data_IF_902491225320
#
_entry.id   IF_902491225320
#
_cell.length_a   1.000
_cell.length_b   1.000
_cell.length_c   1.000
_cell.angle_alpha   90.00
_cell.angle_beta   90.00
_cell.angle_gamma   90.00
#
_symmetry.space_group_name_H-M   'P 1'
#
loop_
_entity.id
_entity.type
_entity.pdbx_description
1 polymer ?
#
# COMPACT_ATOMS: atom_id res chain seq x y z
N UNK A 1 -14.16 -28.51 -38.64
CA UNK A 1 -13.26 -27.95 -38.10
C UNK A 1 -13.59 -26.34 -37.79
N UNK A 2 -14.88 -26.59 -37.04
CA UNK A 2 -15.36 -25.18 -36.69
C UNK A 2 -16.94 -25.68 -35.39
N UNK A 3 -17.23 -26.85 -35.23
CA UNK A 3 -17.48 -27.00 -33.88
C UNK A 3 -16.91 -27.06 -32.66
N UNK A 4 -15.44 -27.25 -32.31
CA UNK A 4 -14.09 -27.05 -31.32
C UNK A 4 -14.37 -25.57 -30.41
N UNK A 5 -15.05 -24.59 -31.24
CA UNK A 5 -14.79 -23.14 -30.69
C UNK A 5 -16.09 -23.17 -30.02
N UNK A 6 -17.22 -23.65 -30.04
CA UNK A 6 -18.42 -22.89 -29.16
C UNK A 6 -18.83 -23.31 -28.23
N UNK A 7 -18.12 -24.77 -27.45
CA UNK A 7 -18.67 -25.42 -26.33
C UNK A 7 -17.22 -24.50 -25.21
N UNK A 8 -16.82 -23.56 -25.44
CA UNK A 8 -15.90 -22.91 -24.24
C UNK A 8 -16.52 -21.44 -23.68
N UNK A 9 -17.78 -20.98 -24.41
CA UNK A 9 -18.41 -19.91 -23.69
C UNK A 9 -19.41 -20.18 -22.93
N UNK A 10 -19.44 -21.71 -21.84
CA UNK A 10 -20.50 -21.52 -21.20
C UNK A 10 -20.09 -21.41 -19.56
N UNK A 11 -20.40 -20.48 -19.00
CA UNK A 11 -19.80 -20.09 -17.74
C UNK A 11 -18.82 -20.48 -16.88
N UNK A 12 -17.76 -19.43 -16.31
CA UNK A 12 -16.94 -19.52 -15.76
C UNK A 12 -17.38 -20.32 -14.38
N UNK A 13 -17.73 -21.41 -14.20
CA UNK A 13 -17.19 -21.86 -12.84
C UNK A 13 -15.90 -22.30 -12.59
N UNK A 14 -15.24 -21.72 -11.43
CA UNK A 14 -14.06 -22.27 -10.87
C UNK A 14 -14.39 -23.24 -10.51
N UNK A 15 -14.40 -24.60 -11.21
CA UNK A 15 -14.07 -26.19 -10.64
C UNK A 15 -13.40 -26.54 -11.98
N UNK A 16 -12.38 -27.62 -11.88
CA UNK A 16 -11.74 -28.35 -12.62
C UNK A 16 -10.44 -27.70 -13.31
N UNK A 17 -9.80 -26.83 -13.07
CA UNK A 17 -8.01 -26.82 -13.59
C UNK A 17 -7.44 -27.88 -12.46
N UNK A 18 -7.36 -28.87 -12.78
CA UNK A 18 -5.72 -29.72 -12.51
C UNK A 18 -4.33 -28.85 -12.93
N UNK A 19 -3.56 -27.86 -12.09
CA UNK A 19 -2.57 -27.21 -12.55
C UNK A 19 -2.17 -27.20 -11.04
N UNK A 20 -0.89 -28.03 -11.04
CA UNK A 20 -0.47 -28.12 -9.88
C UNK A 20 0.01 -27.16 -8.79
N UNK A 21 -0.46 -27.51 -7.12
CA UNK A 21 0.32 -26.62 -6.27
C UNK A 21 0.51 -25.45 -6.28
N UNK A 22 -0.46 -24.02 -7.17
CA UNK A 22 -0.52 -23.04 -6.63
C UNK A 22 -2.32 -22.77 -6.16
N UNK A 23 -2.67 -23.33 -5.14
CA UNK A 23 -3.97 -22.87 -4.67
C UNK A 23 -3.69 -21.53 -3.93
N UNK A 24 -3.86 -20.43 -4.20
CA UNK A 24 -4.31 -19.23 -3.75
C UNK A 24 -5.64 -19.69 -3.35
N UNK A 25 -5.95 -19.69 -2.14
CA UNK A 25 -7.29 -19.91 -2.15
C UNK A 25 -8.21 -18.71 -1.79
N UNK A 26 -8.68 -18.14 -3.15
CA UNK A 26 -9.97 -17.22 -3.28
C UNK A 26 -11.13 -17.37 -2.45
N UNK A 27 -11.05 -17.80 -0.94
CA UNK A 27 -12.19 -17.57 -0.35
C UNK A 27 -12.87 -16.30 -0.27
N UNK A 28 -14.09 -16.14 -0.87
CA UNK A 28 -14.33 -14.78 -0.61
C UNK A 28 -14.70 -13.80 0.43
N UNK A 29 -13.58 -12.91 -0.37
CA UNK A 29 -13.43 -11.60 0.44
C UNK A 29 -14.33 -10.54 0.35
N UNK A 30 -15.34 -10.65 1.26
CA UNK A 30 -15.91 -9.46 1.89
C UNK A 30 -14.61 -8.07 2.03
N UNK A 31 -13.79 -7.81 1.07
CA UNK A 31 -12.77 -6.44 1.44
C UNK A 31 -14.10 -5.68 1.68
N UNK A 32 -14.16 -5.60 3.25
CA UNK A 32 -14.49 -4.07 3.55
C UNK A 32 -13.68 -3.09 3.28
N UNK A 33 -14.19 -2.55 2.21
CA UNK A 33 -13.30 -1.13 1.62
C UNK A 33 -12.76 -0.46 2.83
N UNK A 34 -12.10 0.34 2.15
CA UNK A 34 -11.36 0.93 3.62
C UNK A 34 -11.50 2.16 2.74
N UNK A 35 -12.02 2.84 3.08
CA UNK A 35 -12.04 4.51 2.20
C UNK A 35 -11.05 5.28 3.18
N UNK A 36 -10.60 5.60 2.12
CA UNK A 36 -9.34 6.68 2.34
C UNK A 36 -9.30 7.80 3.60
N UNK A 37 -11.04 8.10 3.79
CA UNK A 37 -11.52 8.92 4.61
C UNK A 37 -12.18 8.49 5.76
N UNK A 38 -12.16 7.01 5.71
CA UNK A 38 -12.74 6.47 7.32
C UNK A 38 -11.19 5.84 7.88
N UNK A 39 -9.83 6.15 6.97
CA UNK A 39 -9.27 5.44 8.33
C UNK A 39 -8.39 5.84 9.94
N UNK A 40 -8.76 5.26 10.67
CA UNK A 40 -7.97 6.10 11.99
C UNK A 40 -6.64 6.40 12.01
N UNK A 41 -5.95 7.40 12.54
CA UNK A 41 -4.75 7.75 12.56
C UNK A 41 -3.48 6.87 12.92
N UNK A 42 -4.27 5.44 13.19
CA UNK A 42 -2.98 4.71 13.33
C UNK A 42 -2.93 3.88 11.97
N UNK A 43 -3.97 3.46 11.13
CA UNK A 43 -3.99 3.36 9.92
C UNK A 43 -3.46 4.27 8.80
N UNK A 44 -3.53 5.60 9.32
CA UNK A 44 -3.04 6.79 7.93
C UNK A 44 -1.85 6.56 8.31
N UNK A 45 -0.87 6.58 9.57
CA UNK A 45 0.17 6.19 9.81
C UNK A 45 0.96 4.98 9.24
N UNK A 46 0.19 3.98 9.20
CA UNK A 46 0.94 2.84 8.74
C UNK A 46 0.81 3.24 7.29
N UNK A 47 -0.01 3.73 6.65
CA UNK A 47 -0.12 3.97 5.07
C UNK A 47 0.78 4.90 4.70
N UNK A 48 0.93 6.29 5.13
CA UNK A 48 1.87 6.75 4.96
C UNK A 48 3.49 6.57 4.78
N UNK A 49 4.11 6.02 5.58
CA UNK A 49 5.43 5.64 5.81
C UNK A 49 5.68 4.16 6.41
N UNK A 50 6.57 3.24 6.10
CA UNK A 50 7.04 1.87 6.30
C UNK A 50 7.62 1.84 7.74
N UNK A 51 8.32 3.75 8.24
CA UNK A 51 9.40 3.79 9.51
C UNK A 51 8.45 3.66 10.81
N UNK A 52 8.93 3.21 11.76
CA UNK A 52 8.74 2.76 12.58
C UNK A 52 8.20 4.05 13.68
N UNK A 53 6.51 3.78 14.21
CA UNK A 53 5.96 5.04 15.03
C UNK A 53 6.45 4.36 16.63
N UNK A 54 7.56 4.90 16.84
CA UNK A 54 8.09 5.10 18.16
C UNK A 54 7.17 5.63 19.21
N UNK A 55 6.67 6.96 18.86
CA UNK A 55 6.05 8.01 19.82
C UNK A 55 5.17 6.97 20.69
N UNK A 56 3.96 6.73 19.84
CA UNK A 56 2.92 6.06 20.14
C UNK A 56 3.11 4.83 21.63
N UNK A 57 4.58 4.21 21.13
CA UNK A 57 4.88 3.11 21.58
C UNK A 57 5.84 3.03 22.90
N UNK A 58 6.59 3.93 22.34
CA UNK A 58 7.46 4.89 24.15
C UNK A 58 6.26 5.63 25.02
N UNK A 59 5.08 6.09 24.82
CA UNK A 59 4.19 6.74 25.62
C UNK A 59 2.92 5.63 26.49
N UNK A 60 2.56 4.18 25.41
CA UNK A 60 2.14 3.93 25.97
C UNK A 60 2.48 2.62 27.03
N UNK A 61 3.79 2.73 26.98
CA UNK A 61 5.17 1.41 27.87
C UNK A 61 5.78 2.56 28.18
N UNK A 62 5.92 3.53 28.58
CA UNK A 62 6.73 4.54 29.46
C UNK A 62 7.10 4.20 30.75
N UNK A 63 6.00 3.06 31.87
CA UNK A 63 6.55 2.71 32.81
C UNK A 63 7.14 1.59 32.47
N UNK A 64 7.10 0.56 32.01
CA UNK A 64 7.55 -0.84 31.34
C UNK A 64 9.25 -0.15 30.92
N UNK A 65 9.27 0.92 30.37
CA UNK A 65 10.31 1.20 29.91
C UNK A 65 11.02 2.02 30.98
N UNK A 66 10.58 2.69 32.14
CA UNK A 66 11.60 2.84 33.07
C UNK A 66 11.72 4.06 32.93
N UNK A 67 11.03 4.88 31.77
CA UNK A 67 11.21 6.47 31.63
C UNK A 67 11.29 6.99 32.98
N UNK A 68 12.37 8.13 33.15
CA UNK A 68 12.70 9.22 34.30
C UNK A 68 12.20 10.47 33.98
N UNK A 69 11.79 11.49 34.34
CA UNK A 69 11.30 12.70 33.97
C UNK A 69 11.69 13.55 33.23
N UNK A 70 13.34 13.33 32.81
CA UNK A 70 14.36 14.05 31.95
C UNK A 70 13.83 13.57 30.53
N UNK A 71 14.08 12.45 30.28
CA UNK A 71 13.62 11.21 29.12
C UNK A 71 12.19 11.72 28.62
N UNK A 72 11.23 11.53 29.71
CA UNK A 72 9.73 11.89 29.67
C UNK A 72 9.26 13.32 28.78
N UNK A 73 10.35 14.20 30.02
CA UNK A 73 10.42 15.61 28.79
C UNK A 73 10.42 15.68 27.85
N UNK A 74 11.91 15.13 27.14
CA UNK A 74 12.30 15.13 25.89
C UNK A 74 11.35 13.93 24.70
N UNK A 75 10.64 12.98 25.28
CA UNK A 75 9.57 12.50 24.39
C UNK A 75 8.39 13.56 24.05
N UNK A 76 7.88 14.14 24.91
CA UNK A 76 6.71 15.08 24.91
C UNK A 76 6.80 16.26 24.33
N UNK A 77 7.98 16.89 24.39
CA UNK A 77 8.42 17.85 23.76
C UNK A 77 8.26 17.91 22.27
N UNK A 78 8.90 16.31 21.64
CA UNK A 78 9.25 15.93 20.68
C UNK A 78 7.92 15.72 20.30
N UNK A 79 6.87 14.61 20.83
CA UNK A 79 5.15 14.63 20.03
C UNK A 79 4.80 16.38 19.57
N UNK A 80 4.68 17.46 20.79
CA UNK A 80 4.47 18.54 20.53
C UNK A 80 5.03 19.05 19.69
N UNK A 81 5.84 19.33 19.19
CA UNK A 81 6.38 20.12 18.17
C UNK A 81 6.34 19.30 17.06
N UNK A 82 6.34 18.33 16.70
CA UNK A 82 6.36 17.45 15.47
C UNK A 82 4.82 17.03 15.24
N UNK A 83 3.65 16.18 16.04
CA UNK A 83 2.55 15.78 15.90
C UNK A 83 1.46 16.35 15.06
N UNK A 84 1.24 17.66 15.45
CA UNK A 84 0.37 18.45 13.95
C UNK A 84 0.72 18.31 12.52
N UNK A 85 2.08 18.25 12.76
CA UNK A 85 2.62 18.14 11.06
C UNK A 85 3.09 17.30 10.40
N UNK A 86 2.58 16.15 11.46
CA UNK A 86 2.95 14.78 10.69
C UNK A 86 1.68 14.77 10.32
N UNK A 87 0.70 14.90 11.19
CA UNK A 87 -1.19 14.63 11.35
C UNK A 87 -1.51 15.04 9.67
N UNK A 88 -0.89 16.62 9.43
CA UNK A 88 -1.06 17.17 8.35
C UNK A 88 -0.28 16.87 7.34
N UNK A 89 0.86 16.30 6.83
CA UNK A 89 1.39 15.32 6.13
C UNK A 89 0.47 14.61 5.66
N UNK A 90 0.12 13.47 6.47
CA UNK A 90 -0.45 12.23 6.86
C UNK A 90 -1.56 12.65 5.48
N UNK A 91 -2.49 13.45 6.18
CA UNK A 91 -3.97 13.64 5.38
C UNK A 91 -3.74 14.61 4.27
N UNK A 92 -3.02 15.49 3.96
CA UNK A 92 -2.05 15.86 2.75
C UNK A 92 -1.84 14.92 1.41
N UNK A 93 -0.79 13.69 1.93
CA UNK A 93 -0.15 12.68 1.22
C UNK A 93 -1.64 12.21 0.48
N UNK A 94 -2.84 11.38 2.09
CA UNK A 94 -3.83 10.88 1.19
C UNK A 94 -4.62 11.52 0.41
N UNK A 95 -5.39 12.72 0.68
CA UNK A 95 -5.79 13.50 -0.21
C UNK A 95 -5.01 13.93 -1.72
N UNK A 96 -4.39 13.96 -1.47
CA UNK A 96 -3.23 14.32 -2.57
C UNK A 96 -3.30 12.72 -4.11
N UNK A 97 -3.03 11.45 -2.83
CA UNK A 97 -3.18 10.17 -3.26
C UNK A 97 -4.29 10.32 -4.16
N UNK A 98 -5.78 10.55 -3.62
CA UNK A 98 -7.11 10.42 -3.72
C UNK A 98 -7.43 10.95 -4.63
N UNK A 99 -7.22 12.68 -4.95
CA UNK A 99 -6.99 13.48 -6.36
C UNK A 99 -6.32 12.81 -7.12
N UNK A 100 -5.51 11.91 -7.50
CA UNK A 100 -4.40 11.49 -8.18
C UNK A 100 -5.41 10.40 -8.80
N UNK A 101 -6.27 9.44 -8.58
CA UNK A 101 -6.69 8.71 -8.48
C UNK A 101 -7.99 8.84 -9.31
N UNK A 102 -8.92 9.85 -8.63
CA UNK A 102 -10.07 10.76 -9.36
C UNK A 102 -9.70 11.27 -11.09
N UNK A 103 -8.11 11.91 -10.81
CA UNK A 103 -7.90 12.84 -12.19
C UNK A 103 -7.59 11.95 -13.35
N UNK A 104 -6.90 10.22 -12.90
CA UNK A 104 -6.13 9.20 -13.59
C UNK A 104 -7.79 8.35 -14.17
N UNK A 105 -8.85 8.18 -13.16
CA UNK A 105 -10.45 7.51 -13.89
C UNK A 105 -10.77 8.80 -15.25
N UNK A 106 -10.75 10.25 -14.83
CA UNK A 106 -11.46 11.15 -15.49
C UNK A 106 -10.40 11.54 -16.93
N UNK A 107 -9.25 10.48 -16.95
CA UNK A 107 -8.37 10.98 -18.01
C UNK A 107 -7.16 11.80 -17.86
N UNK A 108 -6.87 12.25 -17.05
CA UNK A 108 -5.54 13.02 -16.83
C UNK A 108 -4.35 12.62 -17.82
N UNK A 109 -3.84 13.74 -18.41
CA UNK A 109 -2.26 13.53 -19.22
C UNK A 109 -1.74 12.47 -18.08
N UNK A 110 -0.56 12.32 -19.00
CA UNK A 110 0.70 11.67 -18.31
C UNK A 110 1.18 12.60 -17.38
N UNK A 111 1.65 13.96 -18.04
CA UNK A 111 2.35 15.23 -17.37
C UNK A 111 1.41 15.74 -15.76
N UNK A 112 0.28 15.57 -15.81
CA UNK A 112 -0.68 15.78 -14.41
C UNK A 112 -0.60 14.62 -14.01
N UNK A 113 -0.74 13.59 -14.18
CA UNK A 113 -0.13 12.29 -13.31
C UNK A 113 1.02 12.35 -12.90
N UNK A 114 2.08 12.86 -13.36
CA UNK A 114 3.52 12.77 -13.17
C UNK A 114 3.83 13.64 -11.57
N UNK A 115 2.97 15.16 -11.71
CA UNK A 115 3.00 15.85 -10.80
C UNK A 115 2.42 15.32 -9.65
N UNK A 116 1.26 14.65 -9.46
CA UNK A 116 0.48 14.21 -8.38
C UNK A 116 2.02 13.27 -8.51
N UNK A 117 1.89 12.30 -8.73
CA UNK A 117 3.51 11.22 -8.34
C UNK A 117 4.50 11.87 -7.34
N UNK A 118 5.00 13.20 -7.92
CA UNK A 118 6.17 13.85 -7.65
C UNK A 118 5.78 14.50 -5.99
N UNK A 119 4.72 14.67 -6.09
CA UNK A 119 3.83 15.71 -4.61
C UNK A 119 3.78 14.28 -3.75
N UNK A 120 3.41 13.22 -4.17
CA UNK A 120 3.32 12.18 -3.11
C UNK A 120 4.55 11.43 -2.83
N UNK A 121 5.27 11.70 -3.79
CA UNK A 121 6.95 10.97 -3.52
C UNK A 121 7.42 11.65 -2.54
N UNK A 122 7.50 13.02 -2.74
CA UNK A 122 8.26 14.22 -2.08
C UNK A 122 8.04 14.09 -0.08
N UNK A 123 6.26 13.97 -0.08
CA UNK A 123 5.97 13.97 1.11
C UNK A 123 6.16 12.53 2.03
N UNK A 124 6.57 11.94 1.29
CA UNK A 124 6.65 10.03 2.04
C UNK A 124 7.87 10.38 2.43
N UNK A 125 9.01 11.03 1.43
CA UNK A 125 10.08 11.36 1.79
C UNK A 125 10.48 12.22 3.24
N UNK A 126 9.34 12.94 3.17
CA UNK A 126 9.61 14.08 4.54
C UNK A 126 8.76 13.80 5.83
N UNK A 127 8.26 12.78 5.82
CA UNK A 127 7.76 11.55 7.11
C UNK A 127 9.01 11.03 6.85
N UNK A 128 9.49 10.12 5.97
CA UNK A 128 10.65 9.36 6.80
C UNK A 128 11.75 10.07 7.28
N UNK A 129 11.69 10.63 6.95
CA UNK A 129 13.27 12.10 7.22
C UNK A 129 12.80 12.22 8.56
N UNK A 130 11.65 12.39 9.28
CA UNK A 130 11.21 13.19 10.09
C UNK A 130 10.75 12.19 11.09
N UNK A 131 10.76 10.83 10.96
CA UNK A 131 10.37 9.38 11.62
C UNK A 131 12.22 9.19 11.91
N UNK A 132 12.77 9.10 11.03
CA UNK A 132 14.36 8.63 11.21
C UNK A 132 14.93 9.42 12.07
N UNK A 133 14.90 10.79 12.34
CA UNK A 133 14.83 11.77 13.09
C UNK A 133 14.53 11.45 14.32
N UNK A 134 13.40 10.82 14.27
CA UNK A 134 12.55 10.38 15.82
C UNK A 134 13.68 9.31 16.89
N UNK A 135 13.62 8.54 15.96
CA UNK A 135 14.32 7.31 15.79
C UNK A 135 15.89 7.90 16.52
N UNK A 136 16.18 8.32 15.77
CA UNK A 136 18.06 8.99 16.12
C UNK A 136 17.86 9.74 17.84
N UNK A 137 16.85 10.23 18.00
CA UNK A 137 16.60 11.34 19.09
C UNK A 137 15.95 10.75 20.26
N UNK A 138 15.54 9.14 19.56
CA UNK A 138 14.84 8.67 20.84
C UNK A 138 15.65 7.22 21.35
N UNK A 139 16.85 7.01 20.42
CA UNK A 139 18.37 6.35 20.79
C UNK A 139 19.23 7.35 21.72
N UNK A 140 19.26 8.37 21.65
CA UNK A 140 19.85 9.12 21.92
C UNK A 140 19.41 9.83 23.79
N UNK A 141 18.13 9.31 23.51
CA UNK A 141 17.65 9.75 25.15
C UNK A 141 17.32 8.44 25.89
N UNK A 142 17.34 7.27 25.56
CA UNK A 142 16.45 6.16 26.21
C UNK A 142 18.41 5.34 26.55
N UNK A 143 18.78 4.55 27.52
CA UNK A 143 19.55 3.77 27.70
C UNK A 143 19.73 2.72 26.89
N UNK A 144 20.58 1.96 27.03
CA UNK A 144 21.00 0.52 25.79
C UNK A 144 19.86 -0.30 26.11
N UNK A 145 19.41 -0.38 27.45
CA UNK A 145 18.29 -1.36 28.04
C UNK A 145 17.20 -1.12 28.09
N UNK A 146 16.89 0.25 28.19
CA UNK A 146 15.53 0.92 27.87
C UNK A 146 14.98 0.98 26.18
N UNK A 147 16.19 1.20 25.51
CA UNK A 147 16.24 1.21 24.00
C UNK A 147 16.22 -0.38 23.53
N UNK A 148 17.06 -1.10 24.24
CA UNK A 148 16.60 -3.03 23.98
C UNK A 148 14.96 -2.87 24.12
N UNK A 149 14.64 -2.78 25.15
CA UNK A 149 13.27 -3.06 25.36
C UNK A 149 12.37 -2.60 24.65
N UNK A 150 12.61 -1.24 24.63
CA UNK A 150 11.34 -0.47 23.31
C UNK A 150 11.67 -1.15 21.87
N UNK A 151 12.89 -1.82 21.83
CA UNK A 151 12.59 -2.64 19.98
C UNK A 151 12.11 -3.33 20.10
N UNK A 152 12.27 -4.42 21.12
CA UNK A 152 11.59 -5.90 21.51
C UNK A 152 10.07 -5.77 21.71
N UNK A 153 9.29 -4.43 22.04
CA UNK A 153 7.86 -3.55 22.02
C UNK A 153 7.46 -3.88 20.83
N UNK A 154 8.49 -3.07 19.90
CA UNK A 154 7.82 -2.85 18.77
C UNK A 154 7.74 -3.86 17.58
N UNK A 155 8.88 -5.10 17.91
CA UNK A 155 8.98 -6.42 17.36
C UNK A 155 7.75 -6.94 17.58
N UNK A 156 7.79 -7.44 18.79
CA UNK A 156 6.54 -7.84 19.55
C UNK A 156 5.15 -7.69 18.82
N UNK A 157 4.99 -6.17 18.73
CA UNK A 157 3.65 -5.66 18.71
C UNK A 157 3.92 -6.00 17.09
N UNK A 158 4.67 -5.97 16.00
CA UNK A 158 5.04 -6.12 14.62
C UNK A 158 4.18 -7.76 14.39
N UNK A 159 5.03 -8.15 15.51
CA UNK A 159 4.77 -9.97 14.99
C UNK A 159 3.09 -10.25 15.30
N UNK A 160 2.83 -9.75 16.45
CA UNK A 160 0.91 -9.55 16.59
C UNK A 160 0.28 -9.30 15.47
N UNK A 161 0.65 -8.01 14.88
CA UNK A 161 -0.43 -7.46 14.04
C UNK A 161 -0.16 -8.34 12.73
N UNK A 162 1.15 -9.63 12.48
CA UNK A 162 1.19 -9.95 11.45
C UNK A 162 0.58 -11.81 11.52
N UNK A 163 0.53 -12.20 12.58
CA UNK A 163 -0.41 -12.84 13.18
C UNK A 163 -1.78 -13.01 13.17
N UNK A 164 -2.19 -11.51 13.47
CA UNK A 164 -3.42 -11.63 13.84
C UNK A 164 -4.78 -11.73 12.57
N UNK A 165 -4.11 -11.50 11.47
CA UNK A 165 -5.12 -12.20 10.39
C UNK A 165 -4.04 -11.29 9.06
N UNK A 166 -3.75 -13.00 8.33
CA UNK A 166 -2.81 -13.04 7.16
C UNK A 166 -3.65 -12.17 6.33
N UNK A 167 -5.02 -12.48 6.08
CA UNK A 167 -5.75 -12.11 5.01
C UNK A 167 -6.02 -10.87 5.03
N UNK A 168 -6.16 -10.16 5.84
CA UNK A 168 -6.98 -8.26 6.42
C UNK A 168 -6.12 -7.35 6.14
N UNK A 169 -4.44 -7.61 6.24
CA UNK A 169 -3.02 -7.43 5.51
C UNK A 169 -2.63 -7.04 4.79
N UNK A 170 -2.94 -8.32 4.04
CA UNK A 170 -2.48 -8.47 2.28
C UNK A 170 -3.53 -7.30 1.57
N UNK A 171 -4.30 -7.40 1.93
CA UNK A 171 -4.92 -6.30 0.40
C UNK A 171 -4.53 -4.61 0.79
N UNK A 172 -4.22 -4.35 2.22
CA UNK A 172 -4.03 -3.43 3.14
C UNK A 172 -2.62 -2.73 2.49
N UNK A 173 -1.98 -3.89 2.32
CA UNK A 173 -0.70 -3.63 1.75
C UNK A 173 -0.39 -3.53 0.07
N UNK A 174 -1.14 -4.03 -0.20
CA UNK A 174 -1.98 -3.84 -1.69
C UNK A 174 -2.21 -2.80 -2.03
N UNK A 175 -2.55 -2.21 -1.89
CA UNK A 175 -3.41 -0.84 -1.66
C UNK A 175 -1.92 0.31 -1.67
N UNK A 176 -1.67 -0.10 -0.63
CA UNK A 176 -0.28 1.04 -0.13
C UNK A 176 0.81 0.96 -1.21
N UNK A 177 1.03 0.16 -1.81
CA UNK A 177 2.15 -0.32 -3.06
C UNK A 177 2.42 0.65 -3.80
N UNK A 178 1.29 0.86 -4.66
CA UNK A 178 1.31 1.65 -5.36
C UNK A 178 -0.59 3.01 -5.70
N UNK A 179 0.38 4.19 -5.56
CA UNK A 179 -1.17 4.92 -5.55
C UNK A 179 -2.16 5.34 -6.65
N UNK A 180 -1.88 4.09 -7.79
CA UNK A 180 -3.02 4.62 -8.67
C UNK A 180 -4.01 2.99 -8.69
N UNK A 181 -5.02 3.31 -9.41
CA UNK A 181 -6.48 2.51 -9.29
C UNK A 181 -5.41 1.41 -9.86
N UNK A 182 -6.25 0.26 -9.21
CA UNK A 182 -5.84 -1.46 -9.09
C UNK A 182 -7.22 -2.13 -10.08
N UNK A 183 -7.54 -1.24 -11.08
CA UNK A 183 -8.23 -1.77 -11.64
C UNK A 183 -8.68 -2.89 -12.34
N UNK A 184 -7.65 -4.15 -12.44
CA UNK A 184 -7.73 -5.73 -12.96
C UNK A 184 -8.09 -6.22 -11.75
N UNK A 185 -8.09 -5.45 -10.79
CA UNK A 185 -8.42 -6.50 -9.24
C UNK A 185 -10.14 -6.40 -9.15
N UNK A 186 -10.57 -5.07 -9.62
CA UNK A 186 -12.26 -5.09 -9.92
C UNK A 186 -12.60 -5.88 -10.85
N UNK A 187 -12.46 -5.66 -12.22
CA UNK A 187 -12.53 -6.72 -13.01
C UNK A 187 -12.58 -8.17 -12.92
N UNK A 188 -11.43 -8.45 -12.37
CA UNK A 188 -11.68 -10.30 -11.89
C UNK A 188 -12.53 -10.47 -10.83
N UNK A 189 -12.47 -9.44 -10.37
CA UNK A 189 -13.90 -10.09 -8.84
C UNK A 189 -15.10 -10.09 -9.05
N UNK A 190 -15.31 -8.66 -10.11
CA UNK A 190 -16.88 -8.32 -10.43
C UNK A 190 -17.14 -7.88 -11.76
N UNK A 191 -16.22 -8.72 -12.80
CA UNK A 191 -16.09 -8.89 -14.33
C UNK A 191 -17.75 -9.41 -14.54
N UNK A 192 -18.23 -10.38 -14.17
CA UNK A 192 -20.00 -10.75 -14.19
C UNK A 192 -20.63 -9.43 -14.54
N UNK A 193 -20.39 -8.49 -13.39
CA UNK A 193 -21.24 -7.10 -13.41
C UNK A 193 -21.46 -6.38 -15.08
N UNK A 194 -19.31 -6.33 -15.34
CA UNK A 194 -19.36 -5.91 -16.68
C UNK A 194 -19.66 -6.34 -17.30
N UNK A 195 -20.85 -7.83 -17.79
CA UNK A 195 -21.07 -7.99 -19.44
C UNK A 195 -20.04 -8.46 -19.83
N UNK A 196 -18.95 -9.09 -19.77
CA UNK A 196 -17.77 -8.66 -21.12
C UNK A 196 -18.21 -9.56 -22.11
N UNK A 197 -17.93 -9.10 -23.53
CA UNK A 197 -17.84 -9.98 -24.06
C UNK A 197 -16.86 -11.16 -24.33
N UNK A 198 -16.88 -12.46 -24.76
CA UNK A 198 -15.38 -13.32 -24.96
C UNK A 198 -14.16 -13.17 -25.29
N UNK A 199 -14.33 -11.92 -26.49
CA UNK A 199 -13.04 -11.27 -26.99
C UNK A 199 -12.55 -10.55 -25.71
N UNK A 200 -13.39 -9.55 -25.21
CA UNK A 200 -12.87 -8.92 -24.15
C UNK A 200 -12.07 -9.34 -23.02
N UNK A 201 -13.05 -10.53 -22.70
CA UNK A 201 -12.40 -10.98 -21.57
C UNK A 201 -11.20 -12.00 -21.61
N UNK A 202 -10.92 -12.30 -23.26
CA UNK A 202 -9.73 -12.80 -23.38
C UNK A 202 -8.81 -11.94 -23.46
N UNK A 203 -8.85 -11.06 -23.83
CA UNK A 203 -8.06 -9.83 -24.11
C UNK A 203 -7.54 -9.11 -22.37
N UNK A 204 -8.15 -8.80 -22.00
CA UNK A 204 -8.26 -8.25 -19.90
C UNK A 204 -7.05 -9.91 -19.67
N UNK A 205 -7.62 -11.00 -19.67
CA UNK A 205 -6.85 -11.87 -19.40
C UNK A 205 -5.37 -12.05 -19.82
N UNK A 206 -4.91 -12.20 -21.23
CA UNK A 206 -3.68 -12.18 -21.41
C UNK A 206 -3.35 -10.83 -20.96
N UNK A 207 -3.37 -9.88 -20.81
CA UNK A 207 -2.63 -8.56 -20.13
C UNK A 207 -2.51 -8.93 -18.84
N UNK A 208 -3.37 -9.61 -18.27
CA UNK A 208 -3.32 -10.29 -16.85
C UNK A 208 -2.00 -11.15 -16.51
N UNK A 209 -2.06 -11.60 -17.44
CA UNK A 209 -0.82 -13.41 -17.42
C UNK A 209 0.19 -12.46 -17.55
N UNK A 210 0.38 -11.35 -18.78
CA UNK A 210 2.02 -11.17 -19.46
C UNK A 210 2.23 -10.09 -18.36
N UNK A 211 1.39 -9.39 -17.32
CA UNK A 211 2.28 -8.39 -16.44
C UNK A 211 2.16 -8.72 -14.88
N UNK A 212 1.28 -9.57 -14.57
CA UNK A 212 0.79 -9.77 -12.97
C UNK A 212 2.03 -10.33 -12.40
N UNK A 213 2.75 -11.35 -12.98
CA UNK A 213 4.15 -12.01 -12.59
C UNK A 213 5.18 -10.88 -11.99
N UNK A 214 5.30 -10.06 -13.03
CA UNK A 214 6.35 -8.81 -12.84
C UNK A 214 5.43 -8.08 -11.71
N UNK A 215 4.17 -7.49 -11.73
CA UNK A 215 3.23 -6.42 -11.00
C UNK A 215 4.06 -7.31 -9.47
N UNK A 216 3.54 -8.27 -9.16
CA UNK A 216 3.41 -9.73 -7.95
C UNK A 216 5.23 -9.32 -7.91
N UNK A 217 6.40 -9.77 -7.90
CA UNK A 217 7.44 -9.82 -8.23
C UNK A 217 7.83 -8.15 -7.24
N UNK A 218 7.50 -6.87 -7.96
CA UNK A 218 7.78 -5.59 -7.58
C UNK A 218 6.86 -5.41 -6.04
N UNK A 219 5.54 -5.72 -6.08
CA UNK A 219 4.91 -5.67 -4.94
C UNK A 219 5.56 -6.55 -3.54
N UNK A 220 6.14 -7.61 -4.26
CA UNK A 220 7.25 -8.49 -2.68
C UNK A 220 8.30 -7.95 -2.55
N UNK A 221 8.81 -7.02 -3.50
CA UNK A 221 10.10 -6.45 -3.50
C UNK A 221 9.94 -4.93 -2.26
N UNK A 222 8.79 -4.25 -2.98
CA UNK A 222 8.20 -3.61 -1.96
C UNK A 222 8.42 -3.60 -0.34
N UNK A 223 7.48 -4.46 -0.40
CA UNK A 223 7.17 -4.93 1.00
C UNK A 223 8.38 -5.45 1.85
N UNK A 224 8.99 -6.06 1.48
CA UNK A 224 10.50 -6.73 1.45
C UNK A 224 11.25 -5.25 2.29
N UNK A 225 11.55 -4.99 1.14
CA UNK A 225 12.74 -3.21 1.37
C UNK A 225 11.93 -1.93 2.36
N UNK A 226 10.55 -2.15 2.66
CA UNK A 226 9.73 -1.07 3.78
C UNK A 226 10.04 -2.04 4.91
N UNK A 227 10.46 -3.42 5.04
CA UNK A 227 10.39 -4.16 6.02
C UNK A 227 12.47 -4.04 6.51
N UNK A 228 13.19 -4.06 5.40
CA UNK A 228 14.51 -3.71 5.70
C UNK A 228 14.43 -2.01 5.96
N UNK A 229 14.13 -1.37 5.58
CA UNK A 229 13.88 -0.13 5.75
C UNK A 229 13.62 0.27 7.43
N UNK A 230 12.78 -0.18 8.07
CA UNK A 230 12.22 -0.05 9.50
C UNK A 230 13.09 -0.95 10.23
N UNK A 231 13.60 -1.94 9.59
CA UNK A 231 14.73 -2.68 10.96
C UNK A 231 15.77 -1.92 10.54
N UNK A 232 16.73 -1.81 9.64
CA UNK A 232 17.77 -0.70 9.32
C UNK A 232 17.77 0.75 10.41
N UNK A 233 16.78 1.37 10.08
CA UNK A 233 16.21 2.45 10.84
C UNK A 233 16.58 2.22 12.56
N UNK A 234 16.19 1.11 12.92
CA UNK A 234 16.03 0.48 14.54
C UNK A 234 17.45 0.31 14.92
N UNK A 235 18.14 -0.19 13.82
CA UNK A 235 19.72 -0.97 13.68
C UNK A 235 20.27 0.28 14.18
N UNK A 236 19.90 2.10 14.11
CA UNK A 236 20.64 2.89 13.67
C UNK A 236 21.44 3.26 12.42
N UNK A 237 21.29 2.33 11.33
CA UNK A 237 22.49 2.62 10.23
C UNK A 237 22.33 3.96 9.35
N UNK A 238 23.12 4.55 8.99
CA UNK A 238 23.65 5.69 8.88
C UNK A 238 22.32 6.67 8.05
N UNK A 239 22.09 8.06 7.80
CA UNK A 239 20.78 8.45 7.33
C UNK A 239 20.99 8.44 5.88
N UNK A 240 22.60 8.50 5.39
CA UNK A 240 22.56 8.23 3.90
C UNK A 240 22.27 6.94 3.01
N UNK A 241 22.74 5.68 4.30
CA UNK A 241 21.52 4.64 3.76
C UNK A 241 20.33 4.56 3.61
N UNK A 242 19.52 5.10 4.69
CA UNK A 242 18.32 4.59 4.52
C UNK A 242 17.95 5.62 3.62
N UNK A 243 18.56 6.42 3.07
CA UNK A 243 17.56 7.81 2.40
C UNK A 243 18.44 7.01 0.70
N UNK A 244 19.39 6.55 0.44
CA UNK A 244 19.51 5.39 -0.46
C UNK A 244 18.38 4.68 -0.67
N UNK A 245 18.15 3.43 0.45
CA UNK A 245 17.37 2.67 0.46
C UNK A 245 15.92 3.35 -0.35
N UNK A 246 15.41 4.15 0.67
CA UNK A 246 14.13 4.63 0.29
C UNK A 246 14.02 5.52 -0.97
N UNK A 247 15.19 5.75 -1.70
CA UNK A 247 14.76 6.23 -3.12
C UNK A 247 15.10 5.41 -3.70
N UNK A 248 15.42 3.82 -3.71
CA UNK A 248 15.11 2.44 -4.45
C UNK A 248 14.09 2.40 -4.22
N UNK A 249 13.65 1.88 -3.01
CA UNK A 249 11.86 2.16 -2.73
C UNK A 249 10.81 3.02 -3.56
N UNK A 250 11.30 4.37 -3.44
CA UNK A 250 10.81 5.40 -4.56
C UNK A 250 10.52 4.92 -5.96
N UNK A 251 11.80 4.74 -6.58
CA UNK A 251 11.46 4.01 -7.73
C UNK A 251 10.67 2.91 -8.06
N UNK A 252 10.84 1.82 -7.31
CA UNK A 252 10.13 0.54 -7.45
C UNK A 252 8.80 1.16 -7.47
N UNK A 253 8.12 2.08 -6.47
CA UNK A 253 6.65 2.54 -6.71
C UNK A 253 6.56 3.32 -7.73
N UNK A 254 7.16 3.98 -8.49
CA UNK A 254 7.20 4.77 -9.48
C UNK A 254 6.96 4.08 -10.89
N UNK A 255 7.65 2.88 -10.95
CA UNK A 255 7.75 1.80 -11.73
C UNK A 255 6.27 0.86 -11.48
N UNK A 256 5.58 0.37 -10.48
CA UNK A 256 4.68 0.28 -9.90
C UNK A 256 3.46 0.89 -10.87
N UNK A 257 3.27 2.23 -9.88
CA UNK A 257 2.70 3.09 -10.61
C UNK A 257 2.41 3.34 -12.34
N UNK A 258 3.43 3.28 -12.96
CA UNK A 258 3.33 3.19 -14.85
C UNK A 258 3.14 2.44 -14.98
N UNK A 259 3.20 1.12 -14.41
CA UNK A 259 2.10 -0.57 -14.89
C UNK A 259 0.58 -0.43 -14.86
N UNK A 260 0.60 0.53 -13.44
CA UNK A 260 -0.70 0.49 -13.57
C UNK A 260 -1.53 1.52 -14.26
N UNK A 261 -1.02 2.69 -14.64
CA UNK A 261 -1.65 3.33 -15.92
C UNK A 261 -1.93 2.64 -17.27
N UNK A 262 -0.38 1.93 -17.48
CA UNK A 262 -0.92 1.07 -18.86
C UNK A 262 -1.67 0.24 -18.33
N UNK A 263 -2.19 -0.56 -17.52
CA UNK A 263 -3.32 -1.27 -17.14
C UNK A 263 -4.61 -0.70 -17.21
N UNK A 264 -4.46 0.41 -16.60
CA UNK A 264 -5.80 1.59 -16.88
C UNK A 264 -5.79 1.65 -18.31
N UNK A 265 -4.84 2.02 -19.21
CA UNK A 265 -5.42 2.39 -20.83
C UNK A 265 -5.47 0.94 -21.37
N UNK A 266 -5.21 -0.50 -20.80
CA UNK A 266 -5.26 -1.42 -21.77
C UNK A 266 -6.67 -1.36 -21.57
N UNK A 267 -7.45 -1.36 -20.13
CA UNK A 267 -8.64 -1.69 -19.99
C UNK A 267 -9.81 -0.39 -20.55
N UNK A 268 -9.75 0.72 -20.82
CA UNK A 268 -9.81 1.72 -21.07
C UNK A 268 -10.00 1.70 -22.57
N UNK A 269 -9.45 0.96 -23.49
CA UNK A 269 -8.94 0.43 -25.32
C UNK A 269 -9.90 -0.61 -25.03
N UNK A 270 -10.38 -1.58 -24.07
CA UNK A 270 -11.18 -3.36 -24.33
C UNK A 270 -12.68 -2.65 -23.78
N UNK A 271 -12.93 -1.78 -23.10
CA UNK A 271 -13.70 -1.92 -22.36
C UNK A 271 -14.87 -0.60 -23.47
N UNK A 272 -16.18 -1.23 -23.71
CA UNK A 272 -17.32 0.36 -24.03
C UNK A 272 -17.03 1.35 -23.20
N UNK A 273 -17.85 2.66 -23.16
CA UNK A 273 -18.14 3.79 -22.90
C UNK A 273 -19.08 2.92 -21.54
N UNK A 274 -19.83 2.06 -21.96
CA UNK A 274 -21.07 2.34 -20.71
C UNK A 274 -19.66 0.72 -19.07
N UNK A 275 -19.32 -0.08 -19.94
CA UNK A 275 -18.48 -1.66 -19.31
C UNK A 275 -17.65 -0.50 -18.72
N UNK A 276 -16.47 0.95 -19.07
CA UNK A 276 -16.03 1.73 -18.16
C UNK A 276 -16.66 2.13 -16.90
N UNK A 277 -18.19 3.47 -16.91
CA UNK A 277 -18.39 3.76 -16.39
C UNK A 277 -18.64 2.78 -14.91
N UNK A 278 -19.06 1.50 -15.74
CA UNK A 278 -19.52 0.23 -14.39
C UNK A 278 -18.54 0.20 -13.81
N UNK A 279 -17.34 0.39 -14.49
CA UNK A 279 -15.85 -0.52 -13.65
C UNK A 279 -15.70 1.00 -12.57
N UNK A 280 -15.41 2.14 -13.17
CA UNK A 280 -15.23 3.17 -12.70
C UNK A 280 -16.13 3.72 -11.49
N UNK A 281 -17.40 3.12 -11.63
CA UNK A 281 -18.48 3.18 -9.95
C UNK A 281 -17.90 1.83 -9.39
N UNK A 282 -17.66 0.84 -9.89
CA UNK A 282 -17.50 -0.59 -8.51
C UNK A 282 -16.27 -0.43 -8.03
N UNK A 283 -15.15 0.37 -8.59
CA UNK A 283 -14.19 0.67 -8.00
C UNK A 283 -14.23 2.32 -7.09
N UNK A 284 -15.22 2.90 -6.94
CA UNK A 284 -14.90 4.05 -6.49
C UNK A 284 -16.33 3.40 -5.20
N UNK A 285 -16.92 2.57 -5.24
CA UNK A 285 -18.15 1.92 -4.34
C UNK A 285 -16.95 0.75 -3.34
N UNK A 286 -15.93 0.86 -3.57
CA UNK A 286 -14.87 -0.20 -2.91
C UNK A 286 -13.53 0.93 -2.15
N UNK A 287 -13.73 2.23 -2.40
CA UNK A 287 -13.30 3.12 -1.83
C UNK A 287 -13.71 3.88 -0.93
N UNK A 288 -15.25 3.81 -0.48
CA UNK A 288 -16.32 4.42 0.14
C UNK A 288 -16.99 3.57 1.12
N UNK A 289 -16.41 2.42 1.72
CA UNK A 289 -17.15 1.43 2.57
C UNK A 289 -15.70 1.57 3.71
#
# INVERSE_FOLDING_TARGET
MTELIEKRIRFFSFSNLKLGNVVVLWGLLTVSSMSLAGMSNMQKAKYATPMPNLMMLIESHAYELELDNEQLAVVRNWRKSHHHQIQQWMNELIETEKFMHDAVLEGATDAEVEDYKREVLKKRGDLIDLKARCVKRMRQTLDDEQWNRLVALYQKRRQAMMGASKKVNEVQSFLRVSPMPKLMVVVLMQGDKLNLSPEQARALEKWRIEHMNRWSAMFDEVVRSEKHLTQEALDMAPAEKLETRFSELLELRKNMAAMSLACRDNVRRVLNDRQWQTLVSLFEGQMVH
#
